data_IF_507349198000
#
_entry.id   IF_507349198000
#
_cell.length_a   1.000
_cell.length_b   1.000
_cell.length_c   1.000
_cell.angle_alpha   90.00
_cell.angle_beta   90.00
_cell.angle_gamma   90.00
#
_symmetry.space_group_name_H-M   'P 1'
#
loop_
_entity.id
_entity.type
_entity.pdbx_description
1 polymer ?
#
# COMPACT_ATOMS: atom_id res chain seq x y z
N UNK A 1 -27.33 12.80 11.52
CA UNK A 1 -26.24 12.09 13.03
C UNK A 1 -25.45 11.33 12.59
N UNK A 2 -26.33 9.93 12.50
CA UNK A 2 -25.69 8.61 12.63
C UNK A 2 -24.75 8.46 11.18
N UNK A 3 -25.55 8.79 10.14
CA UNK A 3 -25.18 8.29 8.99
C UNK A 3 -24.11 9.33 8.50
N UNK A 4 -24.31 10.63 8.91
CA UNK A 4 -23.15 11.19 8.43
C UNK A 4 -21.32 10.75 8.87
N UNK A 5 -21.72 10.32 10.22
CA UNK A 5 -20.25 9.89 11.24
C UNK A 5 -20.35 8.76 10.02
N UNK A 6 -21.25 8.00 9.64
CA UNK A 6 -20.33 7.03 8.80
C UNK A 6 -19.92 6.99 7.80
N UNK A 7 -20.64 8.00 7.03
CA UNK A 7 -19.84 8.66 5.70
C UNK A 7 -18.75 9.57 5.52
N UNK A 8 -18.50 9.92 6.79
CA UNK A 8 -16.94 10.49 7.34
C UNK A 8 -15.88 9.48 7.22
N UNK A 9 -16.13 8.69 8.52
CA UNK A 9 -14.97 7.85 8.32
C UNK A 9 -14.76 7.05 7.62
N UNK A 10 -16.21 6.55 7.17
CA UNK A 10 -15.71 5.32 5.32
C UNK A 10 -14.93 6.13 4.42
N UNK A 11 -15.22 7.77 4.02
CA UNK A 11 -14.32 8.03 2.94
C UNK A 11 -12.71 8.64 3.96
N UNK A 12 -12.80 8.35 4.89
CA UNK A 12 -11.25 8.60 5.66
C UNK A 12 -10.61 7.82 5.88
N UNK A 13 -10.91 6.50 5.79
CA UNK A 13 -10.55 5.21 5.60
C UNK A 13 -10.13 5.18 3.87
N UNK A 14 -10.86 5.51 3.36
CA UNK A 14 -10.90 5.03 1.80
C UNK A 14 -9.76 5.98 1.18
N UNK A 15 -9.06 7.42 1.46
CA UNK A 15 -8.41 8.12 1.23
C UNK A 15 -7.08 7.63 2.15
N UNK A 16 -7.00 7.32 3.04
CA UNK A 16 -5.85 7.01 3.57
C UNK A 16 -5.13 5.42 2.91
N UNK A 17 -6.00 4.23 2.68
CA UNK A 17 -5.81 3.24 2.44
C UNK A 17 -5.23 3.54 0.93
N UNK A 18 -5.88 4.65 -0.12
CA UNK A 18 -5.37 4.71 -1.18
C UNK A 18 -4.16 5.69 -1.01
N UNK A 19 -3.89 6.51 -0.14
CA UNK A 19 -2.19 7.39 0.02
C UNK A 19 -1.42 6.15 0.01
N UNK A 20 -1.84 5.51 0.54
CA UNK A 20 -1.05 4.35 1.29
C UNK A 20 -0.61 3.22 -0.04
N UNK A 21 -1.64 2.96 -0.73
CA UNK A 21 -0.84 2.10 -2.04
C UNK A 21 -0.43 2.67 -3.25
N UNK A 22 -0.51 4.07 -2.78
CA UNK A 22 -0.09 5.44 -4.34
C UNK A 22 1.58 4.41 -4.18
N UNK A 23 2.29 4.89 -3.10
CA UNK A 23 3.62 4.67 -3.34
C UNK A 23 4.09 3.32 -3.24
N UNK A 24 3.20 2.32 -3.30
CA UNK A 24 3.55 0.98 -3.57
C UNK A 24 3.23 0.15 -5.16
N UNK A 25 2.42 1.37 -5.41
CA UNK A 25 1.91 0.87 -7.07
C UNK A 25 3.14 1.54 -7.60
N UNK A 26 3.74 2.70 -7.22
CA UNK A 26 4.21 3.45 -8.08
C UNK A 26 5.94 2.35 -8.19
N UNK A 27 6.23 2.30 -7.40
CA UNK A 27 7.40 1.20 -7.11
C UNK A 27 7.29 0.04 -7.40
N UNK A 28 6.24 -0.51 -7.67
CA UNK A 28 6.00 -1.79 -8.41
C UNK A 28 5.89 -1.18 -10.01
N UNK A 29 5.00 -0.61 -10.52
CA UNK A 29 5.30 0.15 -11.81
C UNK A 29 7.17 0.00 -12.46
N UNK A 30 7.45 0.95 -11.28
CA UNK A 30 8.76 1.25 -12.28
C UNK A 30 9.69 0.21 -12.33
N UNK A 31 9.78 -0.93 -11.29
CA UNK A 31 10.63 -1.95 -11.47
C UNK A 31 10.09 -2.96 -12.06
N UNK A 32 9.06 -3.32 -12.46
CA UNK A 32 8.11 -3.80 -13.49
C UNK A 32 8.86 -3.54 -14.67
N UNK A 33 8.54 -2.36 -14.85
CA UNK A 33 9.14 -1.38 -16.08
C UNK A 33 10.56 -2.45 -16.61
N UNK A 34 11.17 -1.59 -15.71
CA UNK A 34 12.90 -2.07 -15.35
C UNK A 34 13.43 -3.49 -15.96
N UNK A 35 12.84 -4.29 -15.17
CA UNK A 35 12.89 -5.80 -14.94
C UNK A 35 12.51 -6.11 -16.52
N UNK A 36 11.36 -5.45 -17.37
CA UNK A 36 10.66 -5.98 -18.92
C UNK A 36 11.90 -5.50 -19.78
N UNK A 37 12.39 -3.98 -19.40
CA UNK A 37 13.25 -3.89 -20.32
C UNK A 37 14.74 -4.75 -20.14
N UNK A 38 14.72 -5.04 -19.26
CA UNK A 38 16.25 -6.02 -19.10
C UNK A 38 16.11 -7.04 -19.95
N UNK A 39 14.81 -7.68 -19.51
CA UNK A 39 14.65 -9.20 -20.14
C UNK A 39 15.09 -8.80 -21.65
N UNK A 40 13.97 -7.58 -22.28
CA UNK A 40 14.02 -7.29 -23.86
C UNK A 40 14.99 -7.54 -24.69
N UNK A 41 16.10 -6.68 -23.84
CA UNK A 41 17.26 -5.94 -24.37
C UNK A 41 18.94 -7.39 -24.01
N UNK A 42 18.67 -8.58 -23.05
CA UNK A 42 19.58 -9.37 -22.77
C UNK A 42 18.79 -10.79 -23.80
N UNK A 43 18.21 -10.54 -24.09
CA UNK A 43 17.00 -11.88 -24.47
C UNK A 43 16.60 -13.16 -23.84
N UNK A 44 17.21 -12.63 -22.28
CA UNK A 44 16.36 -13.87 -21.50
C UNK A 44 14.93 -14.04 -21.01
N UNK A 45 14.28 -15.46 -21.60
CA UNK A 45 13.24 -15.48 -21.98
C UNK A 45 13.18 -16.85 -20.42
N UNK A 46 13.74 -16.30 -19.64
CA UNK A 46 13.46 -16.92 -18.42
C UNK A 46 12.40 -16.60 -16.84
N UNK A 47 10.87 -17.15 -16.88
CA UNK A 47 10.35 -16.84 -15.82
C UNK A 47 10.50 -16.46 -14.22
N UNK A 48 11.62 -17.21 -14.23
CA UNK A 48 12.22 -17.16 -13.20
C UNK A 48 12.90 -15.66 -12.57
N UNK A 49 13.64 -15.59 -13.44
CA UNK A 49 14.73 -14.22 -13.68
C UNK A 49 12.99 -12.51 -13.27
N UNK A 50 11.73 -12.49 -13.47
CA UNK A 50 10.60 -11.64 -13.41
C UNK A 50 10.26 -12.10 -12.16
N UNK A 51 10.29 -13.20 -11.60
CA UNK A 51 9.48 -13.41 -10.59
C UNK A 51 10.44 -13.15 -8.91
N UNK A 52 11.97 -13.59 -8.86
CA UNK A 52 12.39 -12.77 -7.81
C UNK A 52 12.81 -11.72 -7.75
N UNK A 53 13.11 -10.49 -8.88
CA UNK A 53 13.24 -9.42 -8.13
C UNK A 53 12.28 -8.74 -7.65
N UNK A 54 11.10 -8.92 -8.36
CA UNK A 54 9.65 -8.94 -7.99
C UNK A 54 9.36 -8.97 -6.48
N UNK A 55 9.41 -10.58 -6.37
CA UNK A 55 9.16 -10.72 -5.03
C UNK A 55 9.68 -10.27 -3.59
N UNK A 56 11.13 -10.18 -4.25
CA UNK A 56 12.11 -9.43 -3.00
C UNK A 56 11.64 -7.64 -2.71
N UNK A 57 11.44 -7.46 -3.65
CA UNK A 57 10.24 -5.81 -4.07
C UNK A 57 9.38 -5.89 -2.79
N UNK A 58 8.74 -6.47 -3.14
CA UNK A 58 7.30 -6.97 -2.49
C UNK A 58 7.31 -6.88 -1.22
N UNK A 59 7.85 -7.89 -0.59
CA UNK A 59 8.78 -8.09 0.73
C UNK A 59 9.38 -7.16 1.44
N UNK A 60 10.26 -6.49 0.46
CA UNK A 60 11.20 -5.08 0.81
C UNK A 60 9.79 -3.82 1.78
N UNK A 61 8.85 -3.95 0.95
CA UNK A 61 7.45 -2.74 0.64
C UNK A 61 6.92 -3.35 2.05
N UNK A 62 6.63 -4.80 2.10
CA UNK A 62 5.81 -5.25 3.08
C UNK A 62 6.59 -5.03 4.51
N UNK A 63 7.86 -4.87 4.09
CA UNK A 63 8.41 -4.87 5.74
C UNK A 63 8.70 -3.48 5.89
N UNK A 64 8.94 -2.72 5.40
CA UNK A 64 9.16 -0.98 5.19
C UNK A 64 7.73 -0.67 5.50
N UNK A 65 6.46 -1.18 5.61
CA UNK A 65 5.43 -0.51 5.39
C UNK A 65 4.25 -0.77 6.72
N UNK A 66 4.91 -2.07 6.94
CA UNK A 66 4.19 -2.64 8.23
C UNK A 66 4.49 -1.46 9.41
N UNK A 67 5.44 -1.20 10.01
CA UNK A 67 4.95 -0.20 10.97
C UNK A 67 4.46 1.13 11.07
N UNK A 68 4.73 1.69 9.87
CA UNK A 68 3.97 2.85 9.17
C UNK A 68 2.18 2.78 9.21
N UNK A 69 1.97 1.63 8.53
CA UNK A 69 0.30 1.33 8.15
C UNK A 69 -0.12 0.47 9.89
N UNK A 70 0.25 0.20 10.51
CA UNK A 70 0.44 -0.32 11.56
C UNK A 70 -0.32 1.17 12.87
N UNK A 71 0.69 2.10 12.69
CA UNK A 71 0.63 3.12 13.26
C UNK A 71 -0.59 3.78 13.00
N UNK A 72 -0.63 3.82 11.52
CA UNK A 72 -1.83 4.83 11.12
C UNK A 72 -3.02 4.02 11.30
N UNK A 73 -3.32 2.86 11.47
CA UNK A 73 -4.95 2.02 12.00
C UNK A 73 -5.06 2.02 13.27
N UNK A 74 -3.87 2.30 14.61
CA UNK A 74 -4.11 2.29 15.75
C UNK A 74 -4.48 3.79 15.65
N UNK A 75 -3.95 4.93 15.17
CA UNK A 75 -4.46 6.36 15.33
C UNK A 75 -5.96 6.52 14.96
N UNK A 76 -6.32 6.05 13.67
CA UNK A 76 -7.51 5.45 13.19
C UNK A 76 -8.53 5.01 13.95
N UNK A 77 -8.25 4.08 15.11
CA UNK A 77 -9.33 3.20 15.77
C UNK A 77 -9.10 4.39 17.29
N UNK A 78 -8.29 4.84 17.48
CA UNK A 78 -8.35 5.73 18.38
C UNK A 78 -9.11 6.73 18.39
N UNK A 79 -9.10 7.66 17.14
CA UNK A 79 -10.03 8.91 17.15
C UNK A 79 -11.66 8.49 16.76
N UNK A 80 -11.71 7.31 16.45
CA UNK A 80 -13.48 6.49 15.92
C UNK A 80 -13.39 6.61 17.51
N UNK A 81 -13.49 5.85 18.35
CA UNK A 81 -13.34 5.77 19.66
C UNK A 81 -13.49 6.78 20.44
N UNK A 82 -12.66 8.18 20.51
CA UNK A 82 -12.97 9.13 21.25
C UNK A 82 -13.35 9.74 20.86
N UNK A 83 -13.97 10.34 19.40
CA UNK A 83 -15.26 11.02 18.96
C UNK A 83 -16.60 9.91 19.25
N UNK A 84 -16.60 8.52 19.04
CA UNK A 84 -17.56 8.01 19.55
C UNK A 84 -18.46 8.62 21.36
N UNK A 85 -17.04 8.46 22.29
CA UNK A 85 -17.14 8.67 23.43
C UNK A 85 -17.44 10.38 23.80
N UNK A 86 -17.78 11.25 22.61
CA UNK A 86 -18.24 12.83 22.87
C UNK A 86 -19.47 13.12 21.90
N UNK A 87 -19.98 11.78 21.34
CA UNK A 87 -21.39 11.81 20.85
C UNK A 87 -22.30 10.96 21.85
#
# INVERSE_FOLDING_TARGET
>A
MLTDFVFFWFQKVLVMVLLWVMPVLLVAVVIGLLISLFQVVTQIHDAALNFVPKFLIAMLMVVLGTPIVFKALAKLLAEIIATWNTL
#
